data_IF_065984395461
#
_entry.id   IF_065984395461
#
_cell.length_a   1.000
_cell.length_b   1.000
_cell.length_c   1.000
_cell.angle_alpha   90.00
_cell.angle_beta   90.00
_cell.angle_gamma   90.00
#
_symmetry.space_group_name_H-M   'P 1'
#
loop_
_entity.id
_entity.type
_entity.pdbx_description
1 polymer ?
#
# COMPACT_ATOMS: atom_id res chain seq x y z
N UNK A 1 -24.74 41.04 15.29
CA UNK A 1 -23.72 40.17 15.84
C UNK A 1 -24.39 38.98 15.90
N UNK A 2 -24.16 37.81 15.13
CA UNK A 2 -23.41 36.87 14.14
C UNK A 2 -23.89 36.28 13.30
N UNK A 3 -23.57 36.61 12.21
CA UNK A 3 -24.19 35.74 11.11
C UNK A 3 -23.37 34.10 10.94
N UNK A 4 -23.93 33.22 11.45
CA UNK A 4 -23.55 31.79 11.24
C UNK A 4 -23.83 30.86 9.62
N UNK A 5 -22.90 31.17 8.80
CA UNK A 5 -22.76 30.64 8.04
C UNK A 5 -22.21 29.60 8.23
N UNK A 6 -23.21 28.64 7.68
CA UNK A 6 -22.75 26.85 7.70
C UNK A 6 -22.52 26.45 6.85
N UNK A 7 -20.76 25.96 6.59
CA UNK A 7 -20.10 25.62 6.00
C UNK A 7 -20.65 23.95 5.12
N UNK A 8 -21.38 23.77 4.57
CA UNK A 8 -21.51 22.16 4.23
C UNK A 8 -20.21 21.97 3.56
N UNK A 9 -19.43 20.93 4.40
CA UNK A 9 -18.75 20.56 4.14
C UNK A 9 -18.78 19.40 2.60
N UNK A 10 -18.21 19.61 1.22
CA UNK A 10 -19.13 18.64 -0.01
C UNK A 10 -17.68 17.94 0.26
N UNK A 11 -17.74 16.62 1.07
CA UNK A 11 -17.08 15.54 0.90
C UNK A 11 -17.53 14.92 -0.47
N UNK A 12 -16.30 14.99 -1.12
CA UNK A 12 -16.27 14.63 -2.57
C UNK A 12 -16.07 12.99 -2.03
N UNK A 13 -16.77 12.53 -1.98
CA UNK A 13 -17.01 10.86 -2.23
C UNK A 13 -15.83 10.34 -3.30
N UNK A 14 -14.06 10.20 -3.36
CA UNK A 14 -13.83 9.43 -4.41
C UNK A 14 -14.24 8.53 -4.83
N UNK A 15 -14.20 8.97 -6.02
CA UNK A 15 -14.90 7.56 -7.20
C UNK A 15 -14.36 6.37 -7.37
N UNK A 16 -12.92 6.65 -6.89
CA UNK A 16 -11.83 5.20 -7.44
C UNK A 16 -11.88 4.03 -6.59
N UNK A 17 -12.99 4.16 -5.48
CA UNK A 17 -12.82 2.71 -4.26
C UNK A 17 -13.40 1.25 -5.00
N UNK A 18 -14.27 1.28 -6.04
CA UNK A 18 -15.20 0.19 -7.00
C UNK A 18 -14.97 -0.31 -7.96
N UNK A 19 -13.75 -0.73 -8.46
CA UNK A 19 -13.06 -0.72 -9.94
C UNK A 19 -12.46 -2.22 -9.23
N UNK A 20 -11.91 -2.81 -7.70
CA UNK A 20 -10.78 -3.53 -7.82
C UNK A 20 -12.04 -4.83 -7.21
N UNK A 21 -11.90 -5.92 -7.24
CA UNK A 21 -12.58 -6.78 -5.86
C UNK A 21 -11.47 -6.99 -5.09
N UNK A 22 -10.97 -5.85 -3.64
CA UNK A 22 -10.16 -6.08 -3.17
C UNK A 22 -10.41 -6.74 -1.74
N UNK A 23 -10.99 -8.22 -1.64
CA UNK A 23 -10.96 -8.92 -0.92
C UNK A 23 -9.79 -9.69 -0.28
N UNK A 24 -9.13 -9.39 -0.90
CA UNK A 24 -7.30 -10.10 -0.88
C UNK A 24 -5.91 -9.16 0.08
N UNK A 25 -6.87 -8.89 1.25
CA UNK A 25 -6.14 -7.99 2.57
C UNK A 25 -4.44 -8.81 1.83
N UNK A 26 -4.13 -7.67 2.55
CA UNK A 26 -2.17 -8.21 2.57
C UNK A 26 -1.65 -9.10 3.53
N UNK A 27 -1.78 -10.24 2.89
CA UNK A 27 -1.51 -11.39 3.79
C UNK A 27 -0.51 -12.44 3.05
N UNK A 28 0.12 -13.35 3.71
CA UNK A 28 1.11 -14.06 3.39
C UNK A 28 0.57 -15.02 2.01
N UNK A 29 1.50 -15.22 1.24
CA UNK A 29 1.22 -16.53 0.03
C UNK A 29 0.46 -16.00 -1.07
N UNK A 30 -0.21 -14.63 -1.12
CA UNK A 30 -0.44 -13.83 -2.25
C UNK A 30 0.31 -13.11 -3.32
N UNK A 31 -0.24 -13.43 -4.12
CA UNK A 31 0.82 -13.27 -5.32
C UNK A 31 0.59 -11.38 -5.80
N UNK A 32 0.95 -10.61 -5.21
CA UNK A 32 0.63 -9.16 -5.59
C UNK A 32 1.58 -8.69 -6.57
N UNK A 33 2.76 -9.17 -7.69
CA UNK A 33 3.33 -8.97 -8.79
C UNK A 33 2.03 -9.30 -9.58
N UNK A 34 1.07 -10.27 -9.76
CA UNK A 34 0.30 -10.68 -10.48
C UNK A 34 -1.19 -9.42 -10.57
N UNK A 35 -1.18 -9.10 -8.97
CA UNK A 35 -2.69 -7.89 -8.44
C UNK A 35 -1.85 -7.24 -9.34
N UNK A 36 -0.96 -6.20 -8.50
CA UNK A 36 -0.75 -4.98 -9.17
C UNK A 36 -0.67 -4.51 -10.82
N UNK A 37 -0.20 -5.42 -11.81
CA UNK A 37 -0.41 -5.76 -13.15
C UNK A 37 -1.57 -5.50 -13.61
N UNK A 38 -2.19 -6.38 -13.04
CA UNK A 38 -3.85 -6.61 -13.38
C UNK A 38 -4.68 -5.22 -13.00
N UNK A 39 -4.18 -4.35 -11.77
CA UNK A 39 -4.77 -3.77 -11.26
C UNK A 39 -4.34 -1.97 -11.47
N UNK A 40 -3.31 -2.07 -12.71
CA UNK A 40 -2.67 -0.87 -13.17
C UNK A 40 -3.56 -0.61 -14.15
N UNK A 41 -3.49 0.78 -14.82
CA UNK A 41 -2.34 1.61 -14.50
C UNK A 41 -2.01 2.11 -13.04
N UNK A 42 -1.80 2.65 -11.74
CA UNK A 42 -1.84 3.78 -11.03
C UNK A 42 -1.27 4.86 -11.64
N UNK A 43 -1.46 6.18 -11.02
CA UNK A 43 -1.50 7.47 -11.15
C UNK A 43 -0.47 8.08 -9.71
N UNK A 44 -0.09 9.15 -10.12
CA UNK A 44 0.42 9.92 -9.87
C UNK A 44 -0.87 10.74 -8.63
N UNK A 45 -0.89 10.57 -7.27
CA UNK A 45 -1.58 10.82 -6.12
C UNK A 45 -2.42 9.90 -5.75
N UNK A 46 -2.65 8.37 -6.49
CA UNK A 46 -3.30 7.55 -6.02
C UNK A 46 -2.97 6.90 -4.99
N UNK A 47 -4.08 6.48 -4.02
CA UNK A 47 -3.79 5.79 -2.54
C UNK A 47 -3.96 4.51 -2.40
N UNK A 48 -2.87 3.69 -2.16
CA UNK A 48 -2.70 2.27 -1.79
C UNK A 48 -3.16 2.34 -0.21
N UNK A 49 -3.97 1.26 -0.04
CA UNK A 49 -4.82 1.28 1.23
C UNK A 49 -4.49 -0.38 1.24
N UNK A 50 -3.45 -0.87 2.62
CA UNK A 50 -2.84 -1.78 3.38
C UNK A 50 -3.95 -2.77 4.42
N UNK A 51 -4.55 -3.46 3.83
CA UNK A 51 -5.62 -3.80 4.90
C UNK A 51 -5.07 -5.27 5.55
N UNK A 52 -4.99 -5.24 6.94
CA UNK A 52 -4.50 -6.18 7.53
C UNK A 52 -4.54 -6.36 8.91
N UNK A 53 -4.59 -7.54 9.70
CA UNK A 53 -5.42 -7.73 11.15
C UNK A 53 -3.92 -7.15 12.00
N UNK A 54 -4.32 -6.39 12.98
CA UNK A 54 -3.38 -6.05 14.41
C UNK A 54 -2.79 -7.48 14.89
N UNK A 55 -1.59 -7.40 15.40
CA UNK A 55 -1.26 -8.81 15.97
C UNK A 55 -1.78 -8.88 17.19
N UNK A 56 -1.81 -10.00 17.09
CA UNK A 56 -2.52 -10.68 18.66
C UNK A 56 -2.26 -12.08 18.77
N UNK A 57 -2.71 -12.84 19.69
CA UNK A 57 -1.81 -14.43 20.37
C UNK A 57 -2.04 -15.27 19.14
N UNK A 58 -2.67 -15.05 18.76
CA UNK A 58 -3.17 -16.02 17.05
C UNK A 58 -2.85 -15.44 15.83
N UNK A 59 -2.84 -14.27 15.98
CA UNK A 59 -2.60 -13.24 14.49
C UNK A 59 -1.39 -12.52 14.35
N UNK A 60 -0.12 -13.42 13.29
CA UNK A 60 0.73 -12.81 12.81
C UNK A 60 1.29 -11.24 12.52
N UNK A 61 2.23 -10.47 12.89
CA UNK A 61 2.19 -9.19 12.43
C UNK A 61 2.15 -9.40 10.91
N UNK A 62 1.76 -8.05 10.28
CA UNK A 62 2.03 -7.71 9.39
C UNK A 62 2.66 -5.95 9.04
N UNK A 63 3.78 -6.01 7.77
CA UNK A 63 4.30 -4.40 8.13
C UNK A 63 4.16 -3.80 6.31
N UNK A 64 4.51 -2.77 6.48
CA UNK A 64 4.78 -2.47 4.79
C UNK A 64 5.76 -1.31 5.19
N UNK A 65 6.90 -2.10 4.34
CA UNK A 65 8.00 -1.83 4.02
C UNK A 65 8.58 -1.25 2.33
N UNK A 66 9.00 0.31 2.62
CA UNK A 66 9.01 1.04 1.17
C UNK A 66 10.74 0.75 1.04
N UNK A 67 11.49 0.48 -0.11
CA UNK A 67 12.56 0.27 -0.73
C UNK A 67 12.88 1.10 -1.25
N UNK A 68 14.11 1.61 -1.23
CA UNK A 68 14.85 2.71 -1.95
C UNK A 68 15.77 2.29 -2.97
N UNK A 69 15.97 1.34 -2.43
CA UNK A 69 17.00 0.38 -3.65
C UNK A 69 16.58 -0.74 -4.31
N UNK A 70 16.45 -1.28 -5.32
CA UNK A 70 15.92 -2.15 -6.33
C UNK A 70 16.56 -3.60 -5.88
N UNK A 71 17.74 -3.48 -5.78
CA UNK A 71 18.64 -4.76 -5.45
C UNK A 71 18.38 -5.27 -3.64
N UNK A 72 18.08 -4.23 -2.94
CA UNK A 72 17.56 -4.65 -1.58
C UNK A 72 16.51 -5.23 -1.53
N UNK A 73 15.46 -4.53 -2.14
CA UNK A 73 13.91 -5.24 -2.81
C UNK A 73 13.85 -6.61 -3.10
N UNK A 74 15.58 -6.81 -4.53
CA UNK A 74 14.84 -8.20 -4.96
C UNK A 74 15.64 -9.37 -3.39
N UNK A 75 16.30 -8.73 -2.94
CA UNK A 75 16.87 -9.67 -2.06
C UNK A 75 16.37 -9.88 -0.40
N UNK A 76 14.72 -8.66 -0.37
CA UNK A 76 14.47 -8.49 0.89
C UNK A 76 15.56 -7.94 1.82
N UNK A 77 16.50 -7.51 1.74
CA UNK A 77 17.16 -6.85 2.64
C UNK A 77 16.59 -5.49 3.02
N UNK A 78 16.18 -5.75 4.51
CA UNK A 78 15.34 -4.31 4.92
C UNK A 78 16.47 -3.17 5.69
N UNK A 79 17.87 -3.76 5.41
CA UNK A 79 18.38 -3.05 6.67
C UNK A 79 18.44 -1.49 6.04
N UNK A 80 18.24 -0.65 4.65
CA UNK A 80 17.94 0.31 4.09
C UNK A 80 16.39 0.65 3.94
N UNK A 81 15.64 -0.33 4.38
CA UNK A 81 14.37 -0.28 3.71
C UNK A 81 13.50 0.72 5.04
N UNK A 82 12.88 1.59 4.89
CA UNK A 82 11.95 1.97 5.62
C UNK A 82 10.42 1.46 5.67
N UNK A 83 9.97 1.32 7.35
CA UNK A 83 8.88 1.03 7.43
C UNK A 83 7.96 1.97 7.26
N UNK A 84 6.72 1.92 6.56
CA UNK A 84 5.87 3.16 5.92
C UNK A 84 4.43 2.64 7.17
N UNK A 85 4.08 1.18 7.27
CA UNK A 85 2.87 1.39 7.83
C UNK A 85 2.82 0.10 9.04
N UNK A 86 2.85 0.60 9.92
CA UNK A 86 3.23 -0.62 11.39
C UNK A 86 2.43 -1.82 11.49
N UNK A 87 2.80 -2.45 12.42
CA UNK A 87 1.60 -3.49 12.47
C UNK A 87 0.32 -3.55 13.17
N UNK A 88 0.12 -2.34 13.38
CA UNK A 88 -0.85 -2.29 13.99
C UNK A 88 -1.70 -0.77 13.38
N UNK A 89 -1.45 -0.50 12.11
CA UNK A 89 -1.97 0.61 10.96
C UNK A 89 -3.03 -0.21 10.25
N UNK A 90 -2.98 -1.62 9.63
CA UNK A 90 -3.67 -2.61 8.86
C UNK A 90 -5.19 -2.62 9.28
N UNK A 91 -5.03 -2.44 10.57
CA UNK A 91 -7.22 -2.40 11.00
C UNK A 91 -7.60 -1.71 10.57
N UNK A 92 -9.35 -1.69 10.56
CA UNK A 92 -10.18 -0.69 10.49
C UNK A 92 -10.34 -0.40 9.02
N UNK A 93 -9.88 1.00 8.82
CA UNK A 93 -9.82 1.17 6.86
C UNK A 93 -8.59 0.95 6.48
N UNK A 94 -7.77 0.58 7.40
CA UNK A 94 -6.07 0.57 6.78
C UNK A 94 -5.40 1.46 6.48
N UNK A 95 -4.13 1.09 6.26
CA UNK A 95 -2.31 1.72 5.92
C UNK A 95 -2.90 2.60 4.90
N UNK A 96 -2.88 3.52 4.58
CA UNK A 96 -3.09 4.02 3.47
C UNK A 96 -1.47 5.14 3.02
N UNK A 97 -1.20 4.63 1.93
CA UNK A 97 -0.14 5.06 1.32
C UNK A 97 0.05 6.33 0.16
N UNK A 98 -0.06 7.21 0.01
CA UNK A 98 0.02 8.20 -1.00
C UNK A 98 1.18 8.04 -2.49
N UNK A 99 0.91 7.58 -3.66
CA UNK A 99 1.94 7.91 -4.75
C UNK A 99 2.37 9.21 -4.90
N UNK A 100 3.04 9.95 -3.99
CA UNK A 100 3.58 11.56 -5.06
C UNK A 100 4.55 11.63 -5.97
N UNK A 101 5.48 11.04 -6.45
CA UNK A 101 6.27 11.15 -7.39
C UNK A 101 5.88 9.92 -8.49
N UNK A 102 6.36 10.34 -10.12
CA UNK A 102 6.91 9.71 -10.88
C UNK A 102 8.25 9.08 -10.63
N UNK A 103 8.14 7.74 -9.74
CA UNK A 103 9.19 6.48 -9.35
C UNK A 103 8.62 5.46 -9.13
N UNK A 104 9.58 4.32 -9.45
CA UNK A 104 8.95 2.56 -8.96
C UNK A 104 8.77 3.01 -7.64
N UNK A 105 7.90 2.55 -6.91
CA UNK A 105 7.83 2.27 -4.87
C UNK A 105 7.90 0.78 -5.06
N UNK A 106 8.57 0.68 -4.68
CA UNK A 106 9.28 -1.02 -3.39
C UNK A 106 8.72 -1.33 -2.51
N UNK A 107 7.15 -2.20 -2.52
CA UNK A 107 6.49 -2.30 -1.10
C UNK A 107 6.87 -4.35 -0.96
N UNK A 108 7.31 -3.73 0.29
CA UNK A 108 6.83 -5.73 0.74
C UNK A 108 6.55 -6.25 2.84
N UNK A 109 6.47 -6.70 3.03
CA UNK A 109 6.19 -7.00 4.30
C UNK A 109 7.72 -7.03 4.88
N UNK A 110 8.09 -6.46 6.01
CA UNK A 110 9.28 -6.49 6.68
C UNK A 110 9.24 -8.00 8.00
N UNK A 111 7.90 -8.09 7.98
CA UNK A 111 7.96 -9.30 9.45
C UNK A 111 8.48 -10.66 9.09
N UNK A 112 9.07 -11.06 10.48
CA UNK A 112 10.48 -12.02 10.27
C UNK A 112 11.52 -12.02 9.92
N UNK A 113 11.83 -10.94 9.78
CA UNK A 113 13.41 -10.24 9.53
C UNK A 113 13.23 -10.88 7.75
N UNK A 114 12.00 -10.67 6.87
CA UNK A 114 12.06 -10.29 5.53
C UNK A 114 11.73 -11.53 5.18
N UNK A 115 11.50 -12.54 5.82
CA UNK A 115 10.79 -13.68 5.96
C UNK A 115 9.49 -13.80 4.52
N UNK A 116 8.87 -12.79 5.35
CA UNK A 116 7.26 -12.51 4.53
C UNK A 116 7.65 -11.99 2.97
N UNK A 117 8.45 -11.08 2.72
CA UNK A 117 9.12 -10.27 1.19
C UNK A 117 9.72 -11.75 0.46
N UNK A 118 10.24 -12.51 0.96
CA UNK A 118 11.28 -13.38 0.76
C UNK A 118 10.04 -14.77 -0.04
N UNK A 119 9.73 -15.41 1.08
CA UNK A 119 9.21 -16.87 0.94
C UNK A 119 7.39 -16.44 1.14
N UNK A 120 6.80 -15.30 1.61
CA UNK A 120 5.86 -15.06 1.61
C UNK A 120 4.98 -14.24 0.62
N UNK A 121 6.08 -14.07 -0.86
CA UNK A 121 5.17 -13.01 -1.60
C UNK A 121 4.39 -12.26 -1.51
N UNK A 122 4.74 -11.82 -0.23
CA UNK A 122 4.36 -10.15 0.12
C UNK A 122 5.00 -9.03 -0.28
N UNK A 123 5.52 -8.71 -1.37
CA UNK A 123 5.76 -7.68 -2.04
C UNK A 123 5.72 -7.27 -3.26
N UNK A 124 5.72 -6.27 -3.90
CA UNK A 124 5.08 -5.40 -5.39
C UNK A 124 5.83 -4.39 -5.70
N UNK A 125 5.65 -4.04 -6.74
CA UNK A 125 6.40 -3.06 -7.63
C UNK A 125 4.99 -2.33 -7.95
N UNK A 126 5.26 -0.77 -8.13
CA UNK A 126 3.81 0.14 -9.10
C UNK A 126 5.21 1.39 -9.06
N UNK A 127 4.58 2.00 -10.19
CA UNK A 127 5.54 2.81 -11.12
C UNK A 127 4.19 3.64 -11.23
N UNK A 128 3.70 4.87 -10.53
CA UNK A 128 2.77 6.02 -11.34
C UNK A 128 2.62 6.13 -12.12
N UNK A 129 2.57 6.39 -13.00
CA UNK A 129 2.07 7.76 -14.59
C UNK A 129 1.37 8.87 -14.17
N UNK A 130 1.62 9.96 -15.10
CA UNK A 130 1.01 11.03 -15.27
C UNK A 130 -1.01 10.71 -15.64
N UNK A 131 -1.76 11.58 -15.06
CA UNK A 131 -3.01 11.08 -15.46
C UNK A 131 -3.41 11.90 -16.40
N UNK A 132 -3.75 10.67 -18.22
CA UNK A 132 -3.88 11.54 -19.25
C UNK A 132 -3.07 10.95 -20.21
N UNK A 133 -1.74 10.64 -19.67
CA UNK A 133 -0.65 9.86 -20.63
C UNK A 133 -0.90 8.75 -20.80
N UNK A 134 -1.63 8.37 -21.98
CA UNK A 134 -1.80 7.63 -22.92
C UNK A 134 -0.50 6.88 -23.44
N UNK A 135 0.00 5.89 -24.05
CA UNK A 135 1.01 5.18 -24.66
C UNK A 135 -0.19 4.52 -25.81
#
# INVERSE_FOLDING_TARGET
MVLVASMLAVGSANKDWQRGNYTENWRYGFDYKQWAWKNGPFYINDTLVFKYDPPNDTTRPHSVYLFQNPWSFMKCDLSQAKMVGKPTEGGGEGFEFVLKRWQPYYFACGEHDGLHCKDGLMRFVVFPMFRGWNY
#
